data_IF_475491978309
#
_entry.id   IF_475491978309
#
_cell.length_a   1.000
_cell.length_b   1.000
_cell.length_c   1.000
_cell.angle_alpha   90.00
_cell.angle_beta   90.00
_cell.angle_gamma   90.00
#
_symmetry.space_group_name_H-M   'P 1'
#
loop_
_entity.id
_entity.type
_entity.pdbx_description
1 polymer ?
#
# COMPACT_ATOMS: atom_id res chain seq x y z
N UNK A 1 -37.94 10.97 41.12
CA UNK A 1 -38.47 9.67 41.51
C UNK A 1 -38.36 8.69 39.96
N UNK A 2 -37.86 8.68 39.30
CA UNK A 2 -37.10 7.40 39.21
C UNK A 2 -38.23 6.00 39.02
N UNK A 3 -38.00 5.72 37.77
CA UNK A 3 -38.31 3.95 37.13
C UNK A 3 -37.79 3.85 35.64
N UNK A 4 -35.92 3.37 35.57
CA UNK A 4 -35.99 2.95 34.32
C UNK A 4 -36.12 1.19 34.19
N UNK A 5 -36.77 0.71 33.97
CA UNK A 5 -37.63 -0.64 33.30
C UNK A 5 -36.51 -1.14 32.29
N UNK A 6 -35.67 -1.83 32.58
CA UNK A 6 -34.95 -3.24 31.65
C UNK A 6 -36.09 -3.90 31.20
N UNK A 7 -36.29 -4.27 29.52
CA UNK A 7 -36.66 -5.22 29.17
C UNK A 7 -35.66 -6.38 28.75
N UNK A 8 -35.23 -7.47 29.75
CA UNK A 8 -34.55 -8.47 29.15
C UNK A 8 -35.99 -9.60 28.43
N UNK A 9 -35.41 -9.44 27.68
CA UNK A 9 -35.91 -10.46 26.44
C UNK A 9 -35.31 -11.68 26.43
N UNK A 10 -35.87 -12.63 27.23
CA UNK A 10 -35.28 -14.72 27.00
C UNK A 10 -36.12 -14.97 25.66
N UNK A 11 -35.21 -15.16 24.43
CA UNK A 11 -35.85 -16.27 23.73
C UNK A 11 -35.30 -17.90 24.06
N UNK A 12 -36.14 -19.03 24.44
CA UNK A 12 -35.85 -19.89 24.82
C UNK A 12 -35.90 -20.89 23.05
N UNK A 13 -34.84 -20.79 22.91
CA UNK A 13 -34.54 -22.15 21.78
C UNK A 13 -33.86 -23.10 22.04
N UNK A 14 -34.62 -24.46 21.98
CA UNK A 14 -34.50 -25.48 22.18
C UNK A 14 -32.92 -25.93 21.36
N UNK A 15 -31.73 -26.27 21.74
CA UNK A 15 -30.68 -26.71 21.09
C UNK A 15 -30.10 -28.20 21.41
N UNK A 16 -30.58 -29.57 21.02
CA UNK A 16 -30.14 -30.71 20.74
C UNK A 16 -29.03 -30.58 19.65
N UNK A 17 -27.80 -30.71 20.52
CA UNK A 17 -26.31 -31.70 20.48
C UNK A 17 -25.92 -31.19 19.37
N UNK A 18 -24.22 -30.86 19.61
CA UNK A 18 -23.40 -30.99 19.08
C UNK A 18 -22.17 -30.01 19.28
N UNK A 19 -21.54 -30.42 20.34
CA UNK A 19 -20.29 -29.97 21.19
C UNK A 19 -19.52 -29.12 20.44
N UNK A 20 -19.24 -28.03 20.13
CA UNK A 20 -18.65 -26.89 19.45
C UNK A 20 -19.00 -25.49 20.30
N UNK A 21 -18.34 -25.13 20.85
CA UNK A 21 -18.74 -23.54 21.79
C UNK A 21 -17.89 -22.67 20.84
N UNK A 22 -18.37 -22.14 19.85
CA UNK A 22 -17.79 -21.42 19.33
C UNK A 22 -18.31 -19.57 19.98
N UNK A 23 -16.91 -19.17 20.70
CA UNK A 23 -16.91 -18.14 21.14
C UNK A 23 -16.77 -17.20 19.99
N UNK A 24 -17.87 -16.40 19.63
CA UNK A 24 -17.57 -15.29 19.30
C UNK A 24 -16.96 -14.19 20.00
N UNK A 25 -15.77 -14.35 20.25
CA UNK A 25 -15.49 -13.10 20.81
C UNK A 25 -15.12 -12.02 19.94
N UNK A 26 -16.33 -10.71 20.08
CA UNK A 26 -15.92 -9.65 19.61
C UNK A 26 -14.97 -8.98 19.90
N UNK A 27 -13.76 -8.59 19.41
CA UNK A 27 -12.65 -8.33 20.22
C UNK A 27 -11.68 -8.50 19.65
N UNK A 28 -11.05 -7.08 18.95
CA UNK A 28 -9.79 -7.22 18.23
C UNK A 28 -9.54 -7.61 16.96
N UNK A 29 -9.48 -7.20 15.87
CA UNK A 29 -9.29 -7.60 14.77
C UNK A 29 -7.51 -8.14 14.83
N UNK A 30 -7.32 -9.04 14.52
CA UNK A 30 -6.32 -10.05 14.63
C UNK A 30 -5.70 -9.71 13.46
N UNK A 31 -4.34 -8.63 13.69
CA UNK A 31 -3.73 -7.81 11.76
C UNK A 31 -2.16 -8.82 11.86
N UNK A 32 -2.17 -9.98 12.91
CA UNK A 32 -0.52 -10.80 12.82
C UNK A 32 -0.48 -10.92 11.65
N UNK A 33 0.52 -11.58 11.20
CA UNK A 33 0.89 -12.25 10.05
C UNK A 33 -0.29 -13.76 9.44
N UNK A 34 -0.67 -13.39 7.92
CA UNK A 34 -1.18 -14.61 7.72
C UNK A 34 -0.58 -15.21 6.06
N UNK A 35 -0.73 -16.79 6.98
CA UNK A 35 -0.28 -17.77 6.14
C UNK A 35 -1.06 -18.38 5.33
N UNK A 36 -1.86 -18.57 4.58
CA UNK A 36 -2.78 -19.33 4.42
C UNK A 36 -3.01 -19.88 2.37
N UNK A 37 -3.02 -21.77 2.79
CA UNK A 37 -3.34 -22.01 1.81
C UNK A 37 -4.42 -22.36 1.22
N UNK A 38 -4.88 -22.40 0.18
CA UNK A 38 -6.93 -22.08 -0.31
C UNK A 38 -6.66 -23.15 -1.40
N UNK A 39 -7.48 -23.89 -1.24
CA UNK A 39 -7.69 -24.92 -2.38
C UNK A 39 -7.41 -26.31 -2.52
N UNK A 40 -7.71 -26.96 -3.17
CA UNK A 40 -7.02 -28.67 -3.13
C UNK A 40 -5.55 -28.38 -3.03
N UNK A 41 -4.10 -28.00 -2.37
CA UNK A 41 -2.92 -27.87 -2.69
C UNK A 41 -2.50 -29.43 -3.28
N UNK A 42 -3.49 -30.18 -2.78
CA UNK A 42 -2.88 -31.90 -3.84
C UNK A 42 -3.50 -32.32 -4.92
N UNK A 43 -4.03 -31.41 -5.72
CA UNK A 43 -4.69 -31.03 -6.78
C UNK A 43 -4.57 -29.81 -7.08
N UNK A 44 -3.35 -29.03 -7.95
CA UNK A 44 -4.15 -27.45 -8.78
C UNK A 44 -5.30 -27.46 -9.22
N UNK A 45 -5.98 -25.98 -8.77
CA UNK A 45 -4.94 -25.17 -8.41
C UNK A 45 -5.01 -24.74 -6.66
N UNK A 46 -3.83 -24.57 -6.31
CA UNK A 46 -3.52 -23.67 -5.21
C UNK A 46 -2.95 -22.70 -4.89
N UNK A 47 -3.69 -22.07 -4.03
CA UNK A 47 -3.44 -20.48 -3.48
C UNK A 47 -2.44 -20.23 -2.25
N UNK A 48 -1.17 -19.86 -2.35
CA UNK A 48 -0.64 -19.58 -1.24
C UNK A 48 -1.08 -18.48 -0.92
N UNK A 49 -1.00 -17.55 0.13
CA UNK A 49 -1.40 -16.05 0.49
C UNK A 49 -0.49 -16.35 1.80
N UNK A 50 0.87 -14.86 1.36
CA UNK A 50 1.36 -14.28 2.85
C UNK A 50 1.16 -12.66 3.02
N UNK A 51 0.46 -12.77 4.23
CA UNK A 51 0.57 -11.51 4.26
C UNK A 51 1.07 -10.76 5.60
N UNK A 52 2.27 -9.83 5.73
CA UNK A 52 2.90 -9.55 6.58
C UNK A 52 2.22 -8.94 7.40
N UNK A 53 2.48 -9.13 9.43
CA UNK A 53 2.08 -8.41 9.92
C UNK A 53 2.34 -6.91 9.99
N UNK A 54 2.03 -6.35 10.21
CA UNK A 54 2.12 -4.94 10.62
C UNK A 54 3.74 -4.72 10.81
N UNK A 55 4.16 -3.40 10.41
CA UNK A 55 5.21 -3.29 10.71
C UNK A 55 5.06 -2.90 12.14
N UNK A 56 6.62 -2.55 12.79
CA UNK A 56 6.79 -2.28 14.00
C UNK A 56 7.08 -0.44 13.79
N UNK A 57 5.51 0.50 14.13
CA UNK A 57 5.51 1.80 14.38
C UNK A 57 6.25 2.39 15.11
N UNK A 58 7.48 3.22 14.60
CA UNK A 58 8.41 3.48 15.54
C UNK A 58 7.93 4.63 16.58
N UNK A 59 8.21 4.27 18.19
CA UNK A 59 8.25 4.89 19.44
C UNK A 59 7.78 5.98 19.31
N UNK A 60 8.92 6.97 17.91
CA UNK A 60 8.38 8.37 17.79
C UNK A 60 7.06 9.01 17.36
N UNK A 61 6.55 8.12 16.88
CA UNK A 61 5.32 8.31 16.49
C UNK A 61 4.31 7.49 17.93
N UNK A 62 3.47 8.44 18.30
CA UNK A 62 2.35 7.72 19.59
C UNK A 62 1.44 8.38 19.50
N UNK A 63 0.26 8.41 20.38
CA UNK A 63 -1.52 8.38 20.63
C UNK A 63 -2.07 8.36 18.83
N UNK A 64 -2.60 8.99 18.87
CA UNK A 64 -3.35 9.30 17.49
C UNK A 64 -2.77 9.13 16.50
N UNK A 65 -1.56 9.57 16.35
CA UNK A 65 -1.09 9.23 15.31
C UNK A 65 -0.56 8.15 15.19
N UNK A 66 -0.34 7.43 16.04
CA UNK A 66 -0.26 6.08 15.76
C UNK A 66 -1.50 5.00 15.37
N UNK A 67 -2.25 5.10 15.69
CA UNK A 67 -3.80 4.74 15.43
C UNK A 67 -3.96 5.22 14.15
N UNK A 68 -3.66 6.54 13.46
CA UNK A 68 -4.29 6.80 12.24
C UNK A 68 -3.32 6.23 11.01
N UNK A 69 -1.97 6.29 11.67
CA UNK A 69 -0.94 5.86 10.40
C UNK A 69 -1.31 3.79 10.47
N UNK A 70 -1.12 3.18 11.92
CA UNK A 70 -1.92 1.98 11.38
C UNK A 70 -3.55 1.74 10.72
N UNK A 71 -4.23 2.39 11.00
CA UNK A 71 -5.24 2.42 10.23
C UNK A 71 -4.96 2.27 8.35
N UNK A 72 -4.20 3.51 8.42
CA UNK A 72 -3.71 3.72 6.63
C UNK A 72 -3.08 2.61 6.36
N UNK A 73 -2.32 1.84 6.83
CA UNK A 73 -0.92 0.65 6.65
C UNK A 73 -2.42 -0.78 6.36
N UNK A 74 -2.86 -0.98 7.50
CA UNK A 74 -4.47 -2.04 7.07
C UNK A 74 -5.12 -1.57 6.17
N UNK A 75 -5.38 -0.50 5.62
CA UNK A 75 -6.11 -0.09 4.89
C UNK A 75 -5.91 -0.59 3.35
N UNK A 76 -4.76 -0.59 3.01
CA UNK A 76 -3.80 -0.83 2.04
C UNK A 76 -3.36 -2.26 1.77
N UNK A 77 -2.72 -2.73 3.24
CA UNK A 77 -2.35 -4.21 3.32
C UNK A 77 -3.43 -5.05 2.90
N UNK A 78 -4.47 -4.71 3.46
CA UNK A 78 -6.07 -5.63 3.53
C UNK A 78 -6.82 -5.09 2.34
N UNK A 79 -6.43 -4.27 1.51
CA UNK A 79 -7.21 -3.61 0.71
C UNK A 79 -8.02 -4.61 0.02
N UNK A 80 -9.02 -5.03 -0.88
CA UNK A 80 -10.18 -6.05 -1.68
C UNK A 80 -8.86 -5.74 -2.88
N UNK A 81 -9.11 -6.90 -3.36
CA UNK A 81 -8.46 -7.43 -5.42
C UNK A 81 -9.79 -6.13 -6.02
N UNK A 82 -10.75 -6.13 -5.99
CA UNK A 82 -11.73 -5.52 -6.87
C UNK A 82 -12.72 -4.56 -6.52
N UNK A 83 -12.85 -4.37 -5.50
CA UNK A 83 -13.95 -3.89 -4.61
C UNK A 83 -13.85 -2.47 -3.95
N UNK A 84 -14.54 -1.26 -4.60
CA UNK A 84 -14.01 0.12 -4.34
C UNK A 84 -14.42 0.09 -2.57
N UNK A 85 -15.91 -0.50 -2.23
CA UNK A 85 -16.59 -0.74 -1.32
C UNK A 85 -16.63 -1.24 -0.35
N UNK A 86 -15.83 -2.56 0.05
CA UNK A 86 -15.57 -3.27 0.66
C UNK A 86 -14.45 -2.60 2.26
N UNK A 87 -15.07 -3.00 3.47
CA UNK A 87 -14.31 -2.52 4.26
C UNK A 87 -12.51 -3.39 4.56
N UNK A 88 -11.69 -2.57 4.51
CA UNK A 88 -10.49 -3.87 4.35
C UNK A 88 -10.48 -4.66 5.66
N UNK A 89 -10.49 -5.63 5.20
CA UNK A 89 -10.22 -6.58 6.10
C UNK A 89 -9.47 -8.02 6.11
N UNK A 90 -9.08 -8.58 6.56
CA UNK A 90 -8.54 -9.89 6.15
C UNK A 90 -9.22 -11.15 5.96
N UNK A 91 -10.32 -11.30 6.81
CA UNK A 91 -11.04 -12.33 6.17
C UNK A 91 -11.95 -12.22 5.12
N UNK A 92 -12.31 -11.11 4.70
CA UNK A 92 -12.86 -10.23 3.59
C UNK A 92 -11.60 -10.67 2.00
N UNK A 93 -10.65 -10.50 2.33
CA UNK A 93 -9.20 -10.52 1.23
C UNK A 93 -9.80 -11.68 1.51
N UNK A 94 -9.12 -12.79 1.97
CA UNK A 94 -9.15 -14.56 1.81
C UNK A 94 -10.31 -15.02 1.42
N UNK A 95 -11.56 -14.41 1.48
CA UNK A 95 -12.92 -15.38 1.17
C UNK A 95 -13.04 -14.49 -0.74
N UNK A 96 -12.33 -13.33 -0.66
CA UNK A 96 -12.37 -13.11 -2.19
C UNK A 96 -11.27 -14.07 -2.91
N UNK A 97 -10.11 -14.28 -2.74
CA UNK A 97 -9.42 -14.87 -3.34
C UNK A 97 -10.17 -16.41 -3.22
N UNK A 98 -10.59 -17.07 -2.08
CA UNK A 98 -11.48 -18.07 -2.73
C UNK A 98 -12.53 -17.99 -3.36
N UNK A 99 -13.27 -17.34 -3.44
CA UNK A 99 -14.56 -16.96 -4.15
C UNK A 99 -13.73 -17.19 -5.83
N UNK A 100 -12.85 -16.51 -6.50
CA UNK A 100 -12.14 -16.19 -7.38
C UNK A 100 -11.32 -17.62 -7.99
N UNK A 101 -10.88 -17.91 -7.16
CA UNK A 101 -10.41 -19.04 -7.50
C UNK A 101 -11.57 -20.15 -7.84
N UNK A 102 -12.43 -20.62 -7.14
CA UNK A 102 -13.32 -21.79 -7.12
C UNK A 102 -14.09 -20.97 -8.84
N UNK A 103 -14.41 -19.54 -9.19
CA UNK A 103 -14.70 -19.16 -10.68
C UNK A 103 -14.15 -19.84 -11.34
N UNK A 104 -12.77 -19.32 -11.46
CA UNK A 104 -11.66 -19.78 -12.20
C UNK A 104 -11.37 -21.36 -12.56
N UNK A 105 -11.22 -22.35 -11.17
CA UNK A 105 -11.80 -23.78 -11.32
C UNK A 105 -12.77 -24.46 -12.35
N UNK A 106 -13.97 -23.56 -12.11
CA UNK A 106 -14.86 -23.86 -12.74
C UNK A 106 -14.83 -23.86 -14.78
N UNK A 107 -13.86 -23.00 -15.08
CA UNK A 107 -13.61 -22.30 -16.36
C UNK A 107 -12.48 -22.93 -16.81
N UNK A 108 -11.63 -23.08 -16.41
CA UNK A 108 -10.02 -23.38 -16.96
C UNK A 108 -9.60 -24.56 -16.30
N UNK A 109 -8.81 -25.60 -17.08
CA UNK A 109 -8.06 -26.64 -16.83
C UNK A 109 -6.51 -26.52 -16.47
N UNK A 110 -6.19 -24.93 -16.87
CA UNK A 110 -4.91 -24.67 -16.05
C UNK A 110 -4.47 -24.96 -14.92
N UNK A 111 -3.54 -25.98 -14.41
CA UNK A 111 -2.95 -26.27 -13.47
C UNK A 111 -1.82 -25.73 -12.88
N UNK A 112 -2.37 -23.88 -13.14
CA UNK A 112 -1.22 -22.47 -12.26
C UNK A 112 -1.25 -22.31 -11.11
N UNK A 113 -0.74 -22.20 -10.01
CA UNK A 113 -0.43 -22.14 -8.40
C UNK A 113 -0.90 -20.75 -8.23
N UNK A 114 -1.53 -19.89 -7.77
CA UNK A 114 -1.85 -18.92 -7.12
C UNK A 114 -0.86 -18.67 -6.03
N UNK A 115 -0.71 -17.40 -6.30
CA UNK A 115 -0.47 -16.50 -5.10
C UNK A 115 -0.12 -15.02 -4.88
N UNK A 116 -0.39 -14.72 -3.80
CA UNK A 116 -0.38 -13.20 -3.12
C UNK A 116 0.17 -13.34 -1.98
N UNK A 117 1.34 -12.36 -2.18
CA UNK A 117 1.85 -11.88 -0.85
C UNK A 117 1.95 -10.18 -0.91
N UNK A 118 1.56 -9.68 0.27
CA UNK A 118 2.21 -8.32 0.88
C UNK A 118 2.62 -7.92 2.02
N UNK A 119 3.55 -7.03 2.06
CA UNK A 119 4.35 -6.43 2.77
C UNK A 119 4.53 -5.31 3.06
N UNK A 120 4.74 -4.68 4.47
CA UNK A 120 4.94 -3.68 4.88
C UNK A 120 6.10 -3.18 5.72
N UNK A 121 7.17 -2.24 5.19
CA UNK A 121 8.05 -1.75 6.29
C UNK A 121 8.11 -0.33 6.20
N UNK A 122 8.76 0.05 7.86
CA UNK A 122 9.11 1.43 7.32
C UNK A 122 10.45 1.71 6.92
N UNK A 123 10.37 2.69 5.76
CA UNK A 123 11.32 3.03 4.96
C UNK A 123 12.26 3.91 5.66
N UNK A 124 11.93 5.12 6.72
CA UNK A 124 12.40 6.19 7.10
C UNK A 124 11.89 6.79 7.95
N UNK A 125 12.02 6.98 9.34
CA UNK A 125 10.94 7.55 10.60
C UNK A 125 11.92 9.08 10.77
N UNK A 126 11.56 9.92 11.33
CA UNK A 126 11.99 10.68 12.39
C UNK A 126 10.71 11.73 13.25
N UNK A 127 11.05 12.59 14.19
CA UNK A 127 10.29 13.08 14.65
C UNK A 127 9.41 14.10 13.63
N UNK A 128 9.16 14.26 12.47
CA UNK A 128 8.38 15.22 11.12
C UNK A 128 7.86 14.02 10.74
N UNK A 129 8.16 13.20 9.97
CA UNK A 129 8.17 12.45 9.08
C UNK A 129 7.93 10.84 9.78
N UNK A 130 7.05 9.59 9.07
CA UNK A 130 7.44 8.05 8.85
C UNK A 130 6.94 7.88 7.54
N UNK A 131 7.77 7.45 6.89
CA UNK A 131 7.59 6.91 5.78
C UNK A 131 7.42 5.04 5.55
N UNK A 132 6.60 4.90 4.21
CA UNK A 132 6.41 3.61 4.56
C UNK A 132 6.12 2.69 3.38
N UNK A 133 6.72 1.78 2.89
CA UNK A 133 6.51 0.87 1.99
C UNK A 133 5.51 -0.23 1.85
N UNK A 134 4.81 -0.34 1.22
CA UNK A 134 3.52 -1.63 0.70
C UNK A 134 4.15 -2.04 -0.19
N UNK A 135 4.62 -3.40 -0.37
CA UNK A 135 4.78 -4.18 -1.71
C UNK A 135 3.41 -5.31 -1.91
N UNK A 136 2.92 -5.49 -3.43
CA UNK A 136 1.72 -6.46 -3.39
C UNK A 136 2.08 -7.04 -4.37
N UNK A 137 2.44 -8.37 -4.52
CA UNK A 137 2.75 -8.68 -5.73
C UNK A 137 2.05 -10.57 -5.66
N UNK A 138 1.57 -10.74 -6.30
CA UNK A 138 1.06 -12.09 -6.92
C UNK A 138 0.97 -12.46 -8.09
N UNK A 139 0.09 -13.46 -8.78
CA UNK A 139 -0.51 -14.33 -10.03
C UNK A 139 -2.01 -14.80 -9.24
N UNK A 140 -2.76 -14.23 -9.80
CA UNK A 140 -4.47 -14.56 -9.48
C UNK A 140 -5.24 -15.14 -10.62
N UNK A 141 -4.46 -15.81 -11.25
CA UNK A 141 -4.79 -15.84 -12.83
C UNK A 141 -4.84 -15.11 -13.89
N UNK A 142 -5.35 -15.17 -15.14
CA UNK A 142 -4.90 -14.67 -16.06
C UNK A 142 -3.51 -14.32 -17.10
N UNK A 143 -3.35 -13.44 -17.76
CA UNK A 143 -2.19 -13.38 -18.69
C UNK A 143 -0.88 -13.20 -17.97
N UNK A 144 -0.74 -12.70 -16.71
CA UNK A 144 0.66 -12.54 -15.78
C UNK A 144 0.17 -11.80 -14.77
N UNK A 145 1.76 -12.32 -13.99
CA UNK A 145 1.20 -11.65 -12.44
C UNK A 145 1.33 -10.37 -12.09
N UNK A 146 0.83 -9.83 -11.09
CA UNK A 146 1.41 -8.30 -10.80
C UNK A 146 2.26 -7.74 -9.83
N UNK A 147 2.99 -6.74 -9.69
CA UNK A 147 3.54 -5.96 -8.44
C UNK A 147 3.41 -4.80 -8.80
N UNK A 148 2.62 -4.09 -7.52
CA UNK A 148 2.89 -3.06 -7.38
C UNK A 148 3.13 -2.80 -5.96
N UNK A 149 3.72 -1.28 -5.55
CA UNK A 149 4.23 -0.62 -4.79
C UNK A 149 3.39 0.58 -4.21
N UNK A 150 3.04 0.84 -2.97
CA UNK A 150 2.34 1.94 -2.31
C UNK A 150 3.60 2.18 -1.34
N UNK A 151 4.01 3.48 -1.60
CA UNK A 151 4.62 4.74 -1.06
C UNK A 151 3.95 5.53 0.02
N UNK A 152 4.17 5.83 1.38
CA UNK A 152 3.13 6.60 1.84
C UNK A 152 4.11 7.48 2.94
N UNK A 153 3.98 8.65 2.87
CA UNK A 153 4.80 9.87 3.64
C UNK A 153 3.31 10.08 4.82
N UNK A 154 3.57 10.32 5.84
CA UNK A 154 2.55 10.66 7.35
C UNK A 154 3.78 11.35 7.97
N UNK A 155 2.50 12.27 8.15
CA UNK A 155 3.22 13.42 9.20
C UNK A 155 3.39 12.34 11.00
N UNK A 156 4.88 12.91 11.37
CA UNK A 156 4.92 11.55 12.74
C UNK A 156 3.95 12.39 14.00
N UNK A 157 3.17 13.66 13.78
CA UNK A 157 3.01 14.08 15.24
C UNK A 157 1.30 13.70 14.78
N UNK A 158 0.52 14.28 13.49
CA UNK A 158 -0.88 13.81 13.61
C UNK A 158 -1.07 12.53 13.01
N UNK A 159 -0.38 11.63 12.51
CA UNK A 159 -0.76 10.49 12.00
C UNK A 159 -1.62 10.86 10.22
N UNK A 160 -1.78 12.09 9.59
CA UNK A 160 -2.05 12.37 8.47
C UNK A 160 -0.88 12.31 7.67
N UNK A 161 -1.46 11.12 6.28
CA UNK A 161 -1.07 11.15 5.20
C UNK A 161 -0.30 12.55 4.19
N UNK A 162 0.75 12.64 3.93
CA UNK A 162 1.37 14.03 3.35
C UNK A 162 0.82 13.77 1.58
N UNK A 163 0.52 14.97 1.01
CA UNK A 163 0.91 15.10 -0.22
C UNK A 163 2.33 15.67 -0.68
N UNK A 164 2.52 15.66 -2.16
CA UNK A 164 3.18 16.27 -2.88
C UNK A 164 3.21 18.00 -2.54
N UNK A 165 1.42 18.49 -1.81
CA UNK A 165 1.41 19.69 -2.09
C UNK A 165 1.58 20.64 -0.10
N UNK A 166 1.93 19.10 0.42
CA UNK A 166 2.12 19.26 1.87
C UNK A 166 3.93 19.48 1.51
N UNK A 167 4.73 19.01 0.62
CA UNK A 167 5.80 19.09 1.04
C UNK A 167 6.42 20.37 -0.22
N UNK A 168 5.89 21.05 -0.96
CA UNK A 168 6.31 21.91 -1.64
C UNK A 168 5.60 22.69 -1.79
N UNK A 169 5.94 24.57 -2.25
CA UNK A 169 5.07 25.46 -2.59
C UNK A 169 4.94 25.34 -3.89
N UNK A 170 3.86 25.76 -4.19
CA UNK A 170 2.69 25.32 -5.55
C UNK A 170 4.00 26.50 -6.52
N UNK A 171 4.54 27.44 -6.41
CA UNK A 171 5.58 28.22 -7.15
C UNK A 171 6.49 27.09 -7.04
N UNK A 172 7.03 26.13 -6.62
CA UNK A 172 8.40 25.39 -7.03
C UNK A 172 8.20 24.05 -7.84
N UNK A 173 6.59 24.05 -7.89
CA UNK A 173 6.27 22.29 -8.87
C UNK A 173 7.44 22.66 -10.19
N UNK A 174 7.27 23.38 -10.97
CA UNK A 174 8.33 23.53 -12.68
C UNK A 174 9.71 23.45 -11.99
N UNK A 175 10.04 23.31 -10.76
CA UNK A 175 11.52 23.39 -10.71
C UNK A 175 11.81 21.46 -9.65
N UNK A 176 10.40 21.19 -9.25
CA UNK A 176 10.27 20.06 -8.85
C UNK A 176 10.40 18.44 -10.24
N UNK A 177 9.15 19.46 -10.80
CA UNK A 177 8.81 18.60 -12.71
C UNK A 177 10.13 18.44 -12.93
N UNK A 178 10.96 19.20 -13.57
CA UNK A 178 12.30 19.40 -14.17
C UNK A 178 13.37 18.58 -13.65
N UNK A 179 13.50 18.61 -12.32
CA UNK A 179 14.31 17.27 -11.78
C UNK A 179 14.23 16.11 -11.45
N UNK A 180 12.52 16.04 -11.83
CA UNK A 180 11.83 14.52 -11.39
C UNK A 180 11.99 13.67 -12.88
N UNK A 181 11.87 14.78 -13.66
CA UNK A 181 12.08 14.46 -15.50
C UNK A 181 13.80 13.88 -15.53
N UNK A 182 14.37 14.59 -14.88
CA UNK A 182 15.86 14.46 -15.16
C UNK A 182 16.59 12.68 -14.67
N UNK A 183 15.46 12.40 -13.63
CA UNK A 183 16.04 11.92 -12.47
C UNK A 183 15.19 10.42 -13.17
N UNK A 184 14.03 10.42 -13.72
CA UNK A 184 13.15 9.68 -14.32
C UNK A 184 14.35 9.30 -15.42
N UNK A 185 14.79 10.39 -16.59
CA UNK A 185 15.52 9.94 -17.49
C UNK A 185 16.46 8.98 -17.04
N UNK A 186 17.32 9.19 -15.68
CA UNK A 186 18.11 8.37 -15.67
C UNK A 186 18.12 6.89 -15.16
N UNK A 187 16.88 7.07 -14.47
CA UNK A 187 16.49 5.41 -13.99
C UNK A 187 16.37 4.65 -15.26
N UNK A 188 16.20 5.19 -16.31
CA UNK A 188 15.06 4.34 -17.32
C UNK A 188 16.45 4.67 -18.26
N UNK A 189 17.31 5.07 -18.07
CA UNK A 189 18.71 4.93 -19.34
C UNK A 189 18.08 5.83 -20.61
N UNK A 190 17.49 6.87 -20.62
CA UNK A 190 16.35 7.19 -21.96
C UNK A 190 17.62 8.54 -21.69
N UNK A 191 17.71 8.44 -23.30
CA UNK A 191 19.19 9.72 -23.78
C UNK A 191 18.53 11.24 -23.50
N UNK A 192 19.24 12.06 -23.23
CA UNK A 192 19.14 13.51 -23.88
C UNK A 192 18.60 13.51 -25.08
N UNK A 193 17.44 14.41 -25.37
CA UNK A 193 16.80 14.61 -26.35
C UNK A 193 15.51 13.55 -26.99
N UNK A 194 15.98 12.48 -26.58
CA UNK A 194 15.04 11.55 -26.88
C UNK A 194 13.71 11.65 -26.42
N UNK A 195 12.44 11.87 -26.67
CA UNK A 195 11.17 11.92 -26.48
C UNK A 195 10.89 10.72 -25.33
N UNK A 196 10.02 11.36 -24.36
CA UNK A 196 9.60 9.55 -23.35
C UNK A 196 8.81 9.07 -24.09
N UNK A 197 7.50 9.28 -24.75
CA UNK A 197 6.97 9.03 -25.80
C UNK A 197 8.22 7.75 -26.71
N UNK A 198 8.94 8.48 -27.37
CA UNK A 198 9.40 7.36 -28.17
C UNK A 198 10.36 6.03 -27.52
N UNK A 199 10.37 6.52 -26.06
CA UNK A 199 10.99 5.41 -25.11
C UNK A 199 10.71 4.59 -24.54
N UNK A 200 8.98 4.82 -24.91
CA UNK A 200 7.94 3.67 -24.72
C UNK A 200 6.93 4.10 -23.49
N UNK A 201 6.88 5.58 -23.47
CA UNK A 201 6.42 6.36 -22.01
C UNK A 201 4.78 6.64 -22.65
N UNK A 202 3.98 6.86 -21.77
CA UNK A 202 2.24 7.21 -21.99
C UNK A 202 2.77 8.78 -21.62
N UNK A 203 3.85 9.39 -21.88
CA UNK A 203 3.98 11.04 -21.98
C UNK A 203 4.64 11.87 -22.73
N UNK A 204 3.05 12.34 -23.60
CA UNK A 204 3.24 12.77 -25.05
C UNK A 204 4.39 14.37 -24.96
N UNK A 205 4.79 14.51 -25.90
CA UNK A 205 5.47 15.97 -26.10
C UNK A 205 4.64 16.63 -25.69
N UNK A 206 5.59 17.78 -24.62
CA UNK A 206 5.51 18.98 -23.84
C UNK A 206 4.30 18.45 -23.22
N UNK A 207 3.91 16.85 -22.53
CA UNK A 207 3.55 16.99 -21.43
C UNK A 207 4.45 16.74 -20.03
N UNK A 208 4.19 16.92 -19.06
CA UNK A 208 5.08 16.98 -17.80
C UNK A 208 5.13 15.21 -17.50
N UNK A 209 5.55 14.73 -16.78
CA UNK A 209 5.93 13.71 -15.92
C UNK A 209 4.67 13.48 -14.90
N UNK A 210 4.01 13.05 -14.67
CA UNK A 210 2.53 13.40 -13.28
C UNK A 210 3.62 12.86 -12.18
N UNK A 211 3.42 14.38 -11.10
CA UNK A 211 4.19 13.84 -9.97
C UNK A 211 2.49 13.15 -8.97
N UNK A 212 2.95 11.97 -8.91
CA UNK A 212 1.86 11.13 -8.47
C UNK A 212 2.01 11.31 -6.68
N UNK A 213 0.58 11.26 -6.19
CA UNK A 213 0.94 10.48 -4.45
C UNK A 213 1.41 9.62 -3.89
N UNK A 214 2.55 8.78 -5.08
CA UNK A 214 2.94 7.37 -4.51
C UNK A 214 4.46 7.94 -4.26
N UNK A 215 4.83 7.85 -3.02
CA UNK A 215 5.96 8.99 -2.36
C UNK A 215 6.47 8.48 -1.20
N UNK A 216 8.14 8.46 -1.08
CA UNK A 216 8.20 8.38 0.50
C UNK A 216 9.35 9.34 0.57
N UNK A 217 9.27 10.43 1.40
CA UNK A 217 10.41 11.01 2.07
C UNK A 217 10.99 10.47 3.09
N UNK A 218 12.64 11.00 3.23
CA UNK A 218 13.36 10.55 4.19
C UNK A 218 14.18 11.31 3.94
N UNK A 219 15.46 11.30 4.62
CA UNK A 219 17.04 11.68 5.09
C UNK A 219 17.60 11.99 3.73
N UNK A 220 17.63 10.83 3.09
CA UNK A 220 18.46 10.94 1.54
C UNK A 220 17.40 11.66 0.51
N UNK A 221 16.51 12.19 0.71
CA UNK A 221 15.88 12.94 -0.69
C UNK A 221 14.18 12.25 -0.42
N UNK A 222 13.58 12.65 -1.93
CA UNK A 222 12.40 11.84 -2.01
C UNK A 222 12.31 10.78 -3.09
N UNK A 223 11.74 9.75 -2.66
CA UNK A 223 11.77 8.58 -3.62
C UNK A 223 9.68 8.89 -4.33
N UNK A 224 10.43 8.56 -6.03
CA UNK A 224 8.55 8.30 -6.38
C UNK A 224 8.80 7.11 -7.05
N UNK A 225 6.69 6.33 -6.78
CA UNK A 225 7.38 5.21 -7.41
C UNK A 225 5.93 5.21 -8.64
N UNK A 226 6.23 4.41 -9.60
CA UNK A 226 5.48 4.16 -11.04
C UNK A 226 5.37 2.90 -10.98
N UNK A 227 3.52 2.28 -10.65
CA UNK A 227 3.56 1.24 -11.01
C UNK A 227 3.40 1.06 -12.40
N UNK A 228 3.45 -0.20 -12.55
CA UNK A 228 2.53 -0.87 -14.00
C UNK A 228 1.65 0.08 -14.80
N UNK A 229 1.92 0.04 -15.71
CA UNK A 229 0.67 1.08 -16.56
C UNK A 229 0.21 2.29 -15.82
N UNK A 230 0.93 3.03 -15.09
CA UNK A 230 0.51 4.29 -14.54
C UNK A 230 1.08 5.79 -15.00
N UNK A 231 2.70 4.77 -15.94
CA UNK A 231 3.39 5.69 -16.58
C UNK A 231 4.11 5.07 -18.13
N UNK A 232 3.49 3.87 -18.15
CA UNK A 232 3.93 2.59 -19.51
C UNK A 232 3.35 1.44 -19.49
N UNK A 233 3.43 1.01 -20.35
CA UNK A 233 3.04 -0.54 -20.31
C UNK A 233 3.88 -1.72 -19.69
N UNK A 234 3.23 -2.89 -18.72
CA UNK A 234 3.04 -3.39 -18.36
C UNK A 234 5.15 -3.98 -18.56
N UNK A 235 4.92 -4.29 -19.91
CA UNK A 235 6.70 -4.92 -20.49
C UNK A 235 7.49 -3.78 -20.08
N UNK A 236 7.28 -2.84 -19.89
CA UNK A 236 8.70 -1.60 -19.18
C UNK A 236 8.73 -1.76 -17.42
N UNK A 237 7.77 -2.32 -16.76
CA UNK A 237 7.40 -2.74 -15.61
C UNK A 237 7.50 -1.34 -14.63
N UNK A 238 8.04 -1.81 -13.63
CA UNK A 238 7.44 -0.64 -12.58
C UNK A 238 8.96 0.74 -12.60
N UNK A 239 8.84 1.99 -12.17
CA UNK A 239 9.68 2.61 -12.63
C UNK A 239 9.88 3.71 -10.70
N UNK A 240 11.05 3.17 -10.01
CA UNK A 240 11.36 3.99 -8.92
C UNK A 240 12.21 5.52 -9.17
N UNK A 241 11.60 6.55 -8.83
CA UNK A 241 13.05 7.40 -9.14
C UNK A 241 13.08 8.15 -7.89
N UNK A 242 14.25 8.47 -7.65
CA UNK A 242 15.25 8.83 -6.46
C UNK A 242 15.59 10.18 -6.59
N UNK A 243 14.52 11.86 -6.30
CA UNK A 243 15.49 12.64 -6.16
C UNK A 243 16.41 13.09 -5.11
N UNK A 244 17.75 13.20 -5.03
CA UNK A 244 18.18 13.33 -4.43
C UNK A 244 18.21 14.62 -3.40
N UNK A 245 18.47 14.92 -1.67
CA UNK A 245 17.99 15.99 -1.10
C UNK A 245 18.50 16.69 -1.44
N UNK A 246 20.03 16.60 -2.28
CA UNK A 246 20.35 18.16 -2.37
C UNK A 246 20.21 18.72 -3.39
N UNK A 247 19.05 18.07 -4.35
CA UNK A 247 18.05 18.75 -5.65
C UNK A 247 16.79 19.37 -4.70
N UNK A 248 16.44 18.59 -3.75
CA UNK A 248 15.16 18.64 -3.15
C UNK A 248 15.01 19.50 -2.16
N UNK A 249 15.86 19.72 -1.47
CA UNK A 249 15.84 20.16 0.05
C UNK A 249 15.63 21.93 -0.48
N UNK A 250 16.15 22.52 -1.11
CA UNK A 250 15.28 23.94 -1.40
C UNK A 250 13.97 24.26 -1.75
N UNK A 251 13.37 23.42 -2.48
CA UNK A 251 12.32 23.47 -2.76
C UNK A 251 10.99 22.85 -1.33
N UNK A 252 11.41 22.25 -0.45
CA UNK A 252 10.39 21.49 0.87
C UNK A 252 10.64 22.62 1.57
N UNK A 253 8.89 22.42 1.85
CA UNK A 253 8.44 23.72 2.73
C UNK A 253 9.53 23.33 4.14
N UNK A 254 9.75 24.76 4.74
CA UNK A 254 10.51 24.85 5.97
C UNK A 254 9.93 23.94 6.64
N UNK A 255 8.79 23.73 7.58
CA UNK A 255 8.58 22.85 8.53
C UNK A 255 8.74 21.33 8.04
N UNK A 256 9.22 21.06 7.08
CA UNK A 256 9.91 19.74 6.86
C UNK A 256 11.49 19.69 6.35
N UNK A 257 12.12 20.87 6.20
CA UNK A 257 13.37 20.78 5.84
C UNK A 257 14.16 20.35 6.80
N UNK A 258 14.46 20.48 8.39
CA UNK A 258 14.90 19.51 9.34
C UNK A 258 14.37 17.72 8.82
N UNK A 259 14.44 17.28 8.10
CA UNK A 259 14.22 15.51 7.98
C UNK A 259 15.41 15.16 6.70
N UNK A 260 16.04 16.34 6.57
CA UNK A 260 17.52 16.38 5.37
C UNK A 260 18.70 16.48 6.38
N UNK A 261 18.20 17.32 7.35
CA UNK A 261 19.56 17.11 8.53
C UNK A 261 19.54 16.78 9.43
N UNK A 262 18.67 15.52 10.01
CA UNK A 262 18.67 14.47 10.87
C UNK A 262 19.43 13.15 10.68
N UNK A 263 20.51 13.21 11.69
CA UNK A 263 21.07 12.25 11.50
C UNK A 263 20.37 10.86 12.09
N UNK A 264 20.42 10.19 11.19
CA UNK A 264 19.76 8.63 11.65
C UNK A 264 20.20 8.15 12.85
N UNK A 265 19.37 8.03 14.04
CA UNK A 265 20.03 7.69 15.59
C UNK A 265 20.10 6.15 15.15
#
# INVERSE_FOLDING_TARGET
MSYFARYQVCLFALCLVASGCFSFNFGKEDFSAVKARLGSCAASPCVEVDIAALPEIPHSVTGDARVAIEAEIKRVLYAPLDVDNMKPSRDALIAEIDARMREYDSVSDAEIDWSLTRTAKVVFSDSKVTSFEISNIGYLGGAHGFKDRSLMTFDSKSGRRLTVADLVEESSRPTLNRILEAEFRRARSIAAGQSLQDAGFFILPGQELPIGENFALSDKGLEIQYNPYEVAPYALGETRVNLPKEAIAPLVKANLSSVFTSSVL
#
